data_IF_946753218305
#
_entry.id   IF_946753218305
#
_cell.length_a   1.000
_cell.length_b   1.000
_cell.length_c   1.000
_cell.angle_alpha   90.00
_cell.angle_beta   90.00
_cell.angle_gamma   90.00
#
_symmetry.space_group_name_H-M   'P 1'
#
loop_
_entity.id
_entity.type
_entity.pdbx_description
1 polymer ?
#
# COMPACT_ATOMS: atom_id res chain seq x y z
N UNK A 1 -0.94 44.53 34.59
CA UNK A 1 -0.06 43.59 34.52
C UNK A 1 -0.72 42.10 35.21
N UNK A 2 -2.06 42.20 35.52
CA UNK A 2 -2.98 40.50 35.61
C UNK A 2 -3.30 40.06 34.35
N UNK A 3 -3.73 41.00 32.94
CA UNK A 3 -4.42 40.12 31.90
C UNK A 3 -2.90 39.69 31.10
N UNK A 4 -1.78 39.86 31.14
CA UNK A 4 -1.02 39.32 30.16
C UNK A 4 -0.16 37.95 30.32
N UNK A 5 -0.14 37.84 32.12
CA UNK A 5 0.08 36.53 32.84
C UNK A 5 -1.14 35.27 32.87
N UNK A 6 -2.29 35.58 32.34
CA UNK A 6 -3.50 34.74 32.08
C UNK A 6 -3.35 34.08 30.62
N UNK A 7 -2.83 35.09 29.45
CA UNK A 7 -2.73 34.88 28.46
C UNK A 7 -2.13 34.06 27.87
N UNK A 8 -0.46 33.98 29.02
CA UNK A 8 0.81 33.39 28.56
C UNK A 8 0.24 32.17 30.02
N UNK A 9 -0.36 31.63 30.23
CA UNK A 9 -0.79 30.25 30.81
C UNK A 9 -1.98 29.49 30.26
N UNK A 10 -2.88 30.56 29.60
CA UNK A 10 -3.39 29.64 28.71
C UNK A 10 -3.01 29.33 27.46
N UNK A 11 -1.90 29.77 27.04
CA UNK A 11 -1.14 29.50 25.70
C UNK A 11 0.15 28.25 25.82
N UNK A 12 -0.01 27.85 26.88
CA UNK A 12 1.35 26.98 27.58
C UNK A 12 0.15 25.66 28.50
N UNK A 13 -0.93 26.17 28.28
CA UNK A 13 -2.30 24.96 28.38
C UNK A 13 -1.71 23.72 27.20
N UNK A 14 -0.84 23.06 27.14
CA UNK A 14 -0.62 21.88 26.06
C UNK A 14 -2.31 21.12 25.44
N UNK A 15 -2.41 21.54 24.45
CA UNK A 15 -3.37 21.32 24.23
C UNK A 15 -3.26 19.54 24.06
N UNK A 16 -4.85 19.04 25.00
CA UNK A 16 -5.11 17.88 25.11
C UNK A 16 -5.16 17.36 23.38
N UNK A 17 -3.86 16.13 23.22
CA UNK A 17 -3.91 15.22 21.84
C UNK A 17 -5.19 14.56 22.32
N UNK A 18 -6.12 15.06 21.74
CA UNK A 18 -8.07 14.46 21.74
C UNK A 18 -6.97 13.79 20.74
N UNK A 19 -7.07 12.28 20.54
CA UNK A 19 -7.47 11.71 19.45
C UNK A 19 -6.37 11.51 18.21
N UNK A 20 -4.90 11.52 18.59
CA UNK A 20 -3.76 10.89 17.88
C UNK A 20 -4.30 9.50 17.17
N UNK A 21 -4.40 9.07 15.78
CA UNK A 21 -4.79 7.96 15.38
C UNK A 21 -3.88 7.10 14.88
N UNK A 22 -2.61 7.24 15.44
CA UNK A 22 -1.10 7.01 15.30
C UNK A 22 -0.74 6.00 16.43
N UNK A 23 -1.59 6.77 17.77
CA UNK A 23 -1.44 5.68 18.65
C UNK A 23 -2.23 4.74 18.80
N UNK A 24 -3.62 5.00 18.34
CA UNK A 24 -4.72 3.69 18.18
C UNK A 24 -3.97 2.76 17.02
N UNK A 25 -2.76 2.66 16.47
CA UNK A 25 -2.39 1.83 15.88
C UNK A 25 -1.29 1.31 16.73
N UNK A 26 -0.42 2.25 17.52
CA UNK A 26 0.47 1.22 18.24
C UNK A 26 -0.29 0.38 19.76
N UNK A 27 -0.81 1.00 19.87
CA UNK A 27 -1.87 -0.26 20.50
C UNK A 27 -2.52 -1.40 20.36
N UNK A 28 -1.13 -2.65 20.36
CA UNK A 28 -1.73 -3.63 19.72
C UNK A 28 -2.22 -4.43 20.81
N UNK A 29 -2.87 -4.79 20.83
CA UNK A 29 -4.12 -5.90 21.33
C UNK A 29 -3.32 -7.62 21.07
N UNK A 30 -3.13 -8.23 22.12
CA UNK A 30 -2.46 -9.42 22.25
C UNK A 30 -3.44 -10.26 21.22
N UNK A 31 -4.54 -10.14 21.10
CA UNK A 31 -5.52 -10.79 20.55
C UNK A 31 -5.53 -10.37 18.68
N UNK A 32 -5.09 -8.93 18.60
CA UNK A 32 -4.93 -8.91 17.28
C UNK A 32 -3.99 -9.55 16.28
N UNK A 33 -2.98 -10.04 17.33
CA UNK A 33 -1.46 -10.52 16.96
C UNK A 33 -2.02 -12.31 16.29
N UNK A 34 -2.78 -12.77 17.36
CA UNK A 34 -3.68 -13.91 17.17
C UNK A 34 -4.20 -13.59 15.84
N UNK A 35 -5.07 -12.96 15.51
CA UNK A 35 -5.63 -12.56 14.63
C UNK A 35 -5.47 -12.44 13.47
N UNK A 36 -4.05 -12.22 13.42
CA UNK A 36 -3.23 -12.06 11.96
C UNK A 36 -2.58 -13.27 11.73
N UNK A 37 -2.66 -13.98 12.76
CA UNK A 37 -1.31 -15.41 12.84
C UNK A 37 -2.46 -16.06 12.40
N UNK A 38 -3.45 -16.12 12.67
CA UNK A 38 -4.74 -17.34 11.94
C UNK A 38 -5.25 -16.76 10.51
N UNK A 39 -5.41 -15.48 10.51
CA UNK A 39 -4.90 -14.87 8.77
C UNK A 39 -4.49 -15.32 7.85
N UNK A 40 -2.60 -15.49 8.62
CA UNK A 40 -1.63 -15.88 7.52
C UNK A 40 -1.56 -17.96 7.44
N UNK A 41 -2.14 -18.64 8.54
CA UNK A 41 -2.12 -19.55 8.46
C UNK A 41 -3.19 -20.08 7.38
N UNK A 42 -4.52 -19.04 7.17
CA UNK A 42 -5.47 -19.21 6.36
C UNK A 42 -5.09 -19.40 5.12
N UNK A 43 -4.47 -18.15 4.66
CA UNK A 43 -3.87 -17.98 3.59
C UNK A 43 -2.79 -18.53 2.79
N UNK A 44 -1.84 -19.11 4.05
CA UNK A 44 -0.86 -20.23 3.24
C UNK A 44 -1.74 -21.31 3.30
N UNK A 45 -2.51 -21.93 3.76
CA UNK A 45 -3.30 -22.67 4.03
C UNK A 45 -4.32 -22.97 2.43
N UNK A 46 -4.74 -21.91 1.75
CA UNK A 46 -5.50 -21.56 0.34
C UNK A 46 -4.31 -21.81 -0.63
N UNK A 47 -2.86 -21.46 -0.18
CA UNK A 47 -2.00 -22.14 -1.20
C UNK A 47 -2.01 -23.58 -1.50
N UNK A 48 -1.90 -24.22 -0.21
CA UNK A 48 -1.83 -25.61 -0.40
C UNK A 48 -2.93 -26.61 -0.64
N UNK A 49 -3.97 -25.48 -0.44
CA UNK A 49 -5.47 -26.56 -1.24
C UNK A 49 -5.05 -26.88 -2.15
N UNK A 50 -4.73 -26.29 -3.22
CA UNK A 50 -4.68 -26.63 -4.81
C UNK A 50 -3.51 -27.58 -5.19
N UNK A 51 -2.95 -28.09 -3.89
CA UNK A 51 -1.76 -29.36 -4.28
C UNK A 51 -2.40 -30.45 -3.52
N UNK A 52 -2.92 -30.42 -2.28
CA UNK A 52 -3.47 -31.25 -1.34
C UNK A 52 -4.85 -31.84 -1.70
N UNK A 53 -5.98 -30.95 -1.91
CA UNK A 53 -7.39 -31.36 -1.64
C UNK A 53 -7.40 -32.50 -2.90
N UNK A 54 -7.20 -32.31 -3.99
CA UNK A 54 -7.57 -33.28 -4.81
C UNK A 54 -6.93 -35.07 -4.16
N UNK A 55 -5.89 -34.98 -3.60
CA UNK A 55 -6.08 -36.25 -2.43
C UNK A 55 -6.48 -36.86 -1.22
N UNK A 56 -7.60 -35.58 -1.09
CA UNK A 56 -8.76 -36.04 0.12
C UNK A 56 -9.81 -35.84 -0.32
N UNK A 57 -10.10 -35.24 -1.17
CA UNK A 57 -11.90 -34.90 -1.64
C UNK A 57 -12.04 -34.84 -3.33
N UNK A 58 -13.10 -36.30 -3.43
CA UNK A 58 -13.04 -36.15 -4.85
C UNK A 58 -13.68 -35.23 -5.77
N UNK A 59 -14.67 -34.63 -5.51
CA UNK A 59 -15.10 -33.55 -5.72
C UNK A 59 -14.36 -31.82 -6.19
N UNK A 60 -13.19 -32.25 -5.36
CA UNK A 60 -12.44 -30.84 -5.49
C UNK A 60 -11.22 -31.33 -7.04
N UNK A 61 -11.65 -32.51 -6.87
CA UNK A 61 -10.76 -32.69 -8.68
C UNK A 61 -11.19 -31.85 -10.13
N UNK A 62 -12.78 -30.80 -9.82
CA UNK A 62 -12.83 -29.89 -10.24
C UNK A 62 -12.53 -28.62 -10.18
N UNK A 63 -12.31 -28.09 -11.43
CA UNK A 63 -11.53 -26.68 -11.01
C UNK A 63 -12.00 -25.46 -10.04
N UNK A 64 -13.83 -25.34 -10.65
CA UNK A 64 -14.66 -24.81 -10.01
C UNK A 64 -14.72 -24.90 -8.46
N UNK A 65 -14.78 -25.79 -8.58
CA UNK A 65 -14.97 -25.71 -7.00
C UNK A 65 -13.48 -25.52 -5.86
N UNK A 66 -12.47 -25.81 -6.35
CA UNK A 66 -10.84 -25.29 -5.87
C UNK A 66 -10.77 -23.67 -5.58
N UNK A 67 -11.74 -23.06 -6.92
CA UNK A 67 -11.45 -21.49 -7.16
C UNK A 67 -12.71 -21.20 -6.28
N UNK A 68 -13.78 -22.20 -6.02
CA UNK A 68 -14.26 -21.62 -4.78
C UNK A 68 -13.86 -21.18 -3.33
N UNK A 69 -13.61 -22.59 -3.22
CA UNK A 69 -12.57 -22.79 -1.43
C UNK A 69 -12.07 -21.47 -1.42
N UNK A 70 -10.94 -21.68 -2.53
CA UNK A 70 -9.75 -20.96 -2.31
C UNK A 70 -10.23 -19.27 -1.97
N UNK A 71 -11.33 -18.70 -3.13
CA UNK A 71 -12.08 -17.56 -2.88
C UNK A 71 -12.76 -17.63 -1.13
N UNK A 72 -13.46 -18.65 -0.72
CA UNK A 72 -14.24 -18.60 0.53
C UNK A 72 -13.10 -18.21 1.76
N UNK A 73 -11.89 -19.27 1.17
CA UNK A 73 -10.44 -18.54 2.91
C UNK A 73 -10.36 -17.84 2.44
N UNK A 74 -9.82 -16.71 1.71
CA UNK A 74 -9.59 -15.76 1.30
C UNK A 74 -10.46 -14.46 1.52
N UNK A 75 -11.87 -14.57 1.52
CA UNK A 75 -13.35 -13.64 2.02
C UNK A 75 -13.33 -13.97 3.38
N UNK A 76 -12.89 -14.84 3.69
CA UNK A 76 -13.39 -15.20 5.78
C UNK A 76 -11.53 -14.51 6.56
N UNK A 77 -10.67 -14.86 5.82
CA UNK A 77 -9.27 -14.19 6.41
C UNK A 77 -9.07 -12.51 5.65
N UNK A 78 -10.04 -11.95 5.00
CA UNK A 78 -10.17 -10.68 4.80
C UNK A 78 -11.10 -9.99 5.64
N UNK A 79 -12.18 -10.68 5.87
CA UNK A 79 -13.19 -10.29 7.42
C UNK A 79 -12.48 -10.72 8.83
N UNK A 80 -12.07 -11.78 8.79
CA UNK A 80 -11.29 -11.56 9.92
C UNK A 80 -10.25 -10.37 10.32
N UNK A 81 -9.75 -10.11 9.34
CA UNK A 81 -8.58 -8.92 9.33
C UNK A 81 -9.28 -7.63 9.54
N UNK A 82 -10.18 -7.75 8.55
CA UNK A 82 -11.04 -6.29 8.89
C UNK A 82 -11.65 -5.87 10.74
N UNK A 83 -12.21 -7.07 10.94
CA UNK A 83 -13.00 -7.44 12.45
C UNK A 83 -11.75 -6.85 13.23
N UNK A 84 -10.60 -7.02 13.42
CA UNK A 84 -9.38 -6.56 14.23
C UNK A 84 -9.83 -5.19 14.34
N UNK A 85 -9.02 -4.59 15.41
CA UNK A 85 -9.07 -3.69 16.27
C UNK A 85 -8.78 -2.36 15.20
N UNK A 86 -6.70 -2.84 14.87
CA UNK A 86 -6.42 -2.13 13.52
C UNK A 86 -6.93 -1.74 12.75
N UNK A 87 -7.68 -2.95 11.81
CA UNK A 87 -8.49 -2.84 10.84
C UNK A 87 -9.63 -1.35 10.87
N UNK A 88 -10.18 -1.49 12.05
CA UNK A 88 -11.20 -0.40 11.97
C UNK A 88 -10.58 0.87 12.52
N UNK A 89 -9.41 1.24 12.79
CA UNK A 89 -8.84 1.92 12.94
C UNK A 89 -8.05 2.73 11.77
N UNK A 90 -7.65 1.96 10.69
CA UNK A 90 -7.17 2.03 9.32
C UNK A 90 -8.23 2.26 8.55
N UNK A 91 -9.55 1.71 8.61
CA UNK A 91 -10.57 2.39 8.03
C UNK A 91 -11.10 3.62 8.00
N UNK A 92 -10.80 4.02 9.42
CA UNK A 92 -11.42 5.70 9.90
C UNK A 92 -10.31 5.96 9.52
N UNK A 93 -8.88 5.93 9.53
CA UNK A 93 -7.60 6.84 8.85
C UNK A 93 -7.81 7.20 7.38
N UNK A 94 -8.09 6.08 6.44
CA UNK A 94 -8.31 6.05 5.18
C UNK A 94 -9.80 7.20 4.60
N UNK A 95 -10.65 7.16 6.19
CA UNK A 95 -11.72 8.30 5.72
C UNK A 95 -11.20 9.46 6.03
N UNK A 96 -10.21 9.99 7.00
CA UNK A 96 -9.95 11.06 7.42
C UNK A 96 -8.66 11.30 6.03
N UNK A 97 -7.85 10.90 5.76
CA UNK A 97 -6.98 10.38 4.23
C UNK A 97 -8.05 11.35 3.50
N UNK A 98 -9.00 11.07 2.92
CA UNK A 98 -9.80 11.03 2.10
C UNK A 98 -10.59 12.58 1.99
N UNK A 99 -10.45 12.69 3.48
CA UNK A 99 -10.87 14.59 3.89
C UNK A 99 -9.92 15.15 3.26
N UNK A 100 -8.41 14.68 3.66
CA UNK A 100 -7.09 15.59 3.62
C UNK A 100 -7.20 15.94 2.39
N UNK A 101 -7.16 14.83 1.47
CA UNK A 101 -6.84 14.39 0.23
C UNK A 101 -7.49 15.44 -1.11
N UNK A 102 -8.95 15.51 -0.55
CA UNK A 102 -10.01 16.94 -1.04
C UNK A 102 -9.08 18.37 -0.73
N UNK A 103 -8.62 18.60 0.06
CA UNK A 103 -7.73 19.64 0.65
C UNK A 103 -6.51 20.23 -0.51
N UNK A 104 -6.07 18.67 -0.86
CA UNK A 104 -4.88 18.87 -2.12
C UNK A 104 -5.56 19.56 -3.18
N UNK A 105 -5.10 20.67 -3.26
CA UNK A 105 -5.75 21.85 -4.61
C UNK A 105 -4.33 21.09 -5.22
N UNK A 106 -5.29 19.96 -6.38
CA UNK A 106 -4.05 19.12 -7.23
C UNK A 106 -3.59 19.99 -7.90
N UNK A 107 -2.75 20.18 -9.23
CA UNK A 107 -2.48 21.20 -9.97
C UNK A 107 -2.73 21.24 -10.93
N UNK A 108 -3.43 22.26 -11.49
CA UNK A 108 -4.20 22.46 -12.91
C UNK A 108 -3.46 21.61 -13.81
N UNK A 109 -4.00 21.14 -14.89
CA UNK A 109 -3.42 20.39 -15.88
C UNK A 109 -2.57 20.93 -16.37
N UNK A 110 -2.68 21.64 -16.66
CA UNK A 110 -1.87 22.88 -17.58
C UNK A 110 -0.36 22.61 -17.31
N UNK A 111 -0.14 22.74 -15.64
CA UNK A 111 1.28 22.95 -15.22
C UNK A 111 2.07 21.06 -15.50
N UNK A 112 0.54 20.47 -14.98
CA UNK A 112 1.38 19.24 -14.89
C UNK A 112 1.70 18.49 -16.32
N UNK A 113 0.84 18.86 -17.67
CA UNK A 113 1.55 18.82 -19.08
C UNK A 113 2.53 19.27 -19.37
N UNK A 114 2.75 20.76 -18.74
CA UNK A 114 4.16 21.54 -18.87
C UNK A 114 5.37 20.41 -18.47
N UNK A 115 5.24 20.17 -17.12
CA UNK A 115 6.19 19.67 -16.76
C UNK A 115 6.68 18.09 -16.94
N UNK A 116 5.27 16.98 -17.94
CA UNK A 116 5.30 16.04 -18.48
C UNK A 116 6.21 16.05 -19.95
N UNK A 117 5.92 17.59 -20.11
CA UNK A 117 6.21 17.66 -21.77
C UNK A 117 7.91 17.98 -21.45
N UNK A 118 8.90 18.70 -20.44
CA UNK A 118 10.08 18.94 -20.19
C UNK A 118 10.62 17.27 -19.75
N UNK A 119 10.09 16.43 -19.32
CA UNK A 119 10.64 15.16 -18.59
C UNK A 119 10.52 14.22 -19.85
N UNK A 120 9.68 14.53 -20.60
CA UNK A 120 9.73 13.48 -22.01
C UNK A 120 10.96 13.86 -22.57
N UNK A 121 11.18 15.39 -22.92
CA UNK A 121 11.97 15.63 -23.64
C UNK A 121 13.17 15.46 -23.30
N UNK A 122 13.98 15.72 -22.36
CA UNK A 122 14.87 14.65 -21.48
C UNK A 122 15.13 13.11 -21.98
N UNK A 123 14.05 12.41 -21.96
CA UNK A 123 13.74 10.84 -21.77
C UNK A 123 14.04 10.88 -23.20
N UNK A 124 13.63 11.42 -24.29
CA UNK A 124 13.91 11.29 -25.73
C UNK A 124 15.21 11.59 -25.79
N UNK A 125 15.82 13.10 -26.04
CA UNK A 125 17.25 12.83 -25.66
C UNK A 125 18.52 11.84 -25.08
N UNK A 126 17.90 11.21 -24.12
CA UNK A 126 19.06 10.44 -22.88
C UNK A 126 19.17 9.21 -23.86
N UNK A 127 17.73 8.71 -24.35
CA UNK A 127 17.26 7.54 -25.90
C UNK A 127 18.00 7.12 -26.79
N UNK A 128 18.26 8.60 -27.40
CA UNK A 128 18.81 9.08 -28.67
C UNK A 128 20.51 8.57 -28.37
N UNK A 129 20.52 9.24 -27.27
CA UNK A 129 22.34 9.66 -26.93
C UNK A 129 22.58 7.97 -26.41
N UNK A 130 21.97 7.09 -25.42
CA UNK A 130 22.01 6.01 -25.21
C UNK A 130 22.07 4.86 -26.20
N UNK A 131 21.06 5.13 -27.31
CA UNK A 131 21.26 4.44 -28.48
C UNK A 131 22.27 5.06 -29.48
N UNK A 132 22.96 5.67 -29.65
CA UNK A 132 23.52 5.95 -29.91
C UNK A 132 25.43 5.63 -30.02
N UNK A 133 25.24 5.58 -28.39
CA UNK A 133 26.31 4.94 -27.57
C UNK A 133 26.71 3.13 -28.24
N UNK A 134 25.24 2.50 -28.09
CA UNK A 134 25.31 1.15 -28.00
C UNK A 134 25.44 1.15 -29.45
N UNK A 135 25.39 2.15 -30.38
CA UNK A 135 25.86 1.55 -31.76
C UNK A 135 27.23 1.55 -32.17
N UNK A 136 27.20 2.75 -31.36
CA UNK A 136 28.92 2.84 -31.86
C UNK A 136 29.55 1.82 -30.69
N UNK A 137 29.42 1.27 -29.71
CA UNK A 137 30.33 -0.05 -28.77
C UNK A 137 29.67 -1.30 -29.70
N UNK A 138 28.60 -1.65 -30.54
CA UNK A 138 28.46 -2.86 -31.23
C UNK A 138 29.39 -2.67 -32.40
N UNK A 139 29.74 -1.56 -32.87
CA UNK A 139 30.49 -1.32 -34.35
C UNK A 139 31.88 -1.02 -33.61
N UNK A 140 32.47 -1.22 -32.69
CA UNK A 140 33.76 -1.41 -32.11
C UNK A 140 33.68 -2.71 -31.71
N UNK A 141 33.05 -3.22 -31.15
CA UNK A 141 33.11 -4.41 -31.16
C UNK A 141 33.50 -5.62 -32.31
N UNK A 142 32.46 -5.44 -33.78
CA UNK A 142 32.59 -5.87 -34.66
C UNK A 142 33.55 -5.77 -35.29
N UNK A 143 34.46 -4.70 -34.93
CA UNK A 143 35.96 -4.62 -35.28
C UNK A 143 36.95 -5.37 -34.70
N UNK A 144 36.83 -5.68 -33.15
CA UNK A 144 37.60 -6.40 -32.03
C UNK A 144 37.25 -7.90 -32.68
N UNK A 145 36.23 -8.28 -32.48
CA UNK A 145 35.74 -9.75 -32.69
C UNK A 145 36.21 -10.49 -34.01
N UNK A 146 35.82 -9.38 -34.80
CA UNK A 146 35.97 -9.61 -36.17
C UNK A 146 37.52 -9.45 -36.87
#
# INVERSE_FOLDING_TARGET
MSNEKLRDAQSDAAIPQRNNSAEVVKSGSPLDVVLWIIALILLIGATMVNQHLPAYWAPANDIWVRVGVILACIIVAFGLLYATHQGKGFARLLKDSRIELRRVTWPTKQETMTTSWQVLAVVVVASILLWCFDYILGWLMKFIIG
#
